data_IF_586221669983
#
_entry.id   IF_586221669983
#
_cell.length_a   1.000
_cell.length_b   1.000
_cell.length_c   1.000
_cell.angle_alpha   90.00
_cell.angle_beta   90.00
_cell.angle_gamma   90.00
#
_symmetry.space_group_name_H-M   'P 1'
#
loop_
_entity.id
_entity.type
_entity.pdbx_description
1 polymer ?
#
# COMPACT_ATOMS: atom_id res chain seq x y z
N UNK A 1 -33.78 4.70 22.61
CA UNK A 1 -33.38 5.89 21.81
C UNK A 1 -33.38 6.89 22.30
N UNK A 2 -32.63 7.38 23.43
CA UNK A 2 -32.27 8.82 23.78
C UNK A 2 -31.15 9.42 23.15
N UNK A 3 -31.75 10.47 22.29
CA UNK A 3 -30.77 11.42 21.68
C UNK A 3 -30.81 12.29 22.92
N UNK A 4 -29.57 13.93 23.34
CA UNK A 4 -29.87 14.48 23.92
C UNK A 4 -30.91 14.72 24.53
N UNK A 5 -31.07 14.41 26.20
CA UNK A 5 -32.27 14.84 26.93
C UNK A 5 -33.07 15.76 26.21
N UNK A 6 -34.55 16.12 26.16
CA UNK A 6 -34.67 16.44 25.78
C UNK A 6 -34.69 18.38 26.73
N UNK A 7 -34.29 18.50 27.34
CA UNK A 7 -33.49 19.69 28.21
C UNK A 7 -32.80 20.05 27.30
N UNK A 8 -31.79 19.61 26.10
CA UNK A 8 -30.89 20.54 26.00
C UNK A 8 -31.63 20.72 24.02
N UNK A 9 -32.42 20.78 24.07
CA UNK A 9 -32.82 21.35 22.12
C UNK A 9 -33.12 22.65 22.02
N UNK A 10 -32.24 23.71 21.32
CA UNK A 10 -32.05 24.50 21.27
C UNK A 10 -33.60 25.77 21.15
N UNK A 11 -34.65 24.92 20.55
CA UNK A 11 -35.76 25.16 21.04
C UNK A 11 -36.50 25.52 22.93
N UNK A 12 -35.98 24.52 23.66
CA UNK A 12 -36.44 24.75 24.57
C UNK A 12 -35.32 25.91 25.64
N UNK A 13 -33.81 26.00 24.99
CA UNK A 13 -32.65 27.06 25.54
C UNK A 13 -34.03 28.43 24.96
N UNK A 14 -34.92 29.03 23.58
CA UNK A 14 -35.80 29.59 23.56
C UNK A 14 -36.77 30.27 24.47
N UNK A 15 -37.28 28.99 24.83
CA UNK A 15 -38.76 29.02 25.53
C UNK A 15 -38.07 29.51 27.23
N UNK A 16 -36.71 29.14 27.67
CA UNK A 16 -36.20 29.40 28.61
C UNK A 16 -35.74 30.73 28.69
N UNK A 17 -34.90 31.40 27.87
CA UNK A 17 -34.82 32.72 27.66
C UNK A 17 -35.88 33.69 27.72
N UNK A 18 -36.77 33.74 26.95
CA UNK A 18 -38.20 34.35 26.85
C UNK A 18 -38.66 34.30 28.21
N UNK A 19 -38.80 33.15 28.98
CA UNK A 19 -39.62 33.64 30.58
C UNK A 19 -38.60 34.10 31.80
N UNK A 20 -37.30 34.17 31.08
CA UNK A 20 -36.26 34.73 32.34
C UNK A 20 -35.73 36.15 31.92
N UNK A 21 -37.07 37.03 30.18
CA UNK A 21 -36.82 37.87 29.51
C UNK A 21 -35.31 38.53 29.40
N UNK A 22 -34.65 37.26 29.08
CA UNK A 22 -33.08 37.46 28.28
C UNK A 22 -33.28 38.03 26.95
N UNK A 23 -33.22 39.44 26.58
CA UNK A 23 -33.55 39.55 24.95
C UNK A 23 -32.69 38.25 24.32
N UNK A 24 -33.42 38.39 23.12
CA UNK A 24 -33.01 36.83 21.86
C UNK A 24 -32.94 37.73 20.77
N UNK A 25 -31.12 38.03 20.02
CA UNK A 25 -31.77 38.80 18.22
C UNK A 25 -32.84 37.96 17.72
N UNK A 26 -34.06 38.31 16.92
CA UNK A 26 -34.78 37.85 16.24
C UNK A 26 -34.26 37.26 15.35
N UNK A 27 -33.14 37.33 14.82
CA UNK A 27 -32.26 36.43 13.65
C UNK A 27 -32.04 35.25 14.10
N UNK A 28 -31.37 34.82 15.34
CA UNK A 28 -31.47 34.01 16.24
C UNK A 28 -32.60 32.57 16.59
N UNK A 29 -33.91 33.77 16.98
CA UNK A 29 -34.94 32.95 17.26
C UNK A 29 -35.24 31.81 15.49
N UNK A 30 -35.66 33.16 14.75
CA UNK A 30 -35.44 32.69 13.49
C UNK A 30 -34.92 31.30 12.67
N UNK A 31 -33.36 32.19 13.15
CA UNK A 31 -32.31 30.72 12.45
C UNK A 31 -32.94 29.73 13.52
N UNK A 32 -32.87 29.24 14.93
CA UNK A 32 -32.97 27.86 15.11
C UNK A 32 -34.50 27.39 15.27
N UNK A 33 -35.48 28.48 14.95
CA UNK A 33 -36.60 27.62 14.55
C UNK A 33 -36.64 26.85 12.87
N UNK A 34 -35.84 27.72 12.02
CA UNK A 34 -35.81 27.13 10.92
C UNK A 34 -34.65 25.93 10.60
N UNK A 35 -33.56 25.93 11.42
CA UNK A 35 -32.48 24.97 11.16
C UNK A 35 -33.30 23.38 12.07
N UNK A 36 -34.65 23.46 13.17
CA UNK A 36 -35.54 22.52 13.17
C UNK A 36 -34.13 21.49 14.19
N UNK A 37 -35.02 20.31 14.90
CA UNK A 37 -34.25 19.34 15.48
C UNK A 37 -33.67 18.41 14.61
N UNK A 38 -32.89 18.72 13.35
CA UNK A 38 -32.37 17.93 12.94
C UNK A 38 -30.93 17.82 13.56
N UNK A 39 -30.16 17.44 14.92
CA UNK A 39 -29.09 17.27 15.06
C UNK A 39 -29.07 15.69 14.56
N UNK A 40 -28.52 15.68 13.72
CA UNK A 40 -27.62 14.28 13.40
C UNK A 40 -27.67 13.54 14.22
N UNK A 41 -28.26 12.01 13.88
CA UNK A 41 -28.13 10.62 14.76
C UNK A 41 -26.59 11.00 14.93
N UNK A 42 -25.70 11.28 15.57
CA UNK A 42 -24.42 11.25 15.80
C UNK A 42 -23.96 9.89 16.79
N UNK A 43 -24.77 9.54 17.34
CA UNK A 43 -24.69 8.16 18.48
C UNK A 43 -25.12 7.30 17.52
N UNK A 44 -26.17 6.96 17.13
CA UNK A 44 -26.21 5.62 15.83
C UNK A 44 -24.94 5.80 14.64
N UNK A 45 -24.46 7.07 14.22
CA UNK A 45 -23.48 6.97 13.05
C UNK A 45 -21.68 6.34 14.04
N UNK A 46 -21.77 6.85 14.91
CA UNK A 46 -20.51 6.68 16.26
C UNK A 46 -20.51 5.11 16.19
N UNK A 47 -22.15 4.64 16.64
CA UNK A 47 -21.71 3.33 17.04
C UNK A 47 -21.92 2.47 15.80
N UNK A 48 -22.38 2.83 14.82
CA UNK A 48 -21.93 1.77 13.33
C UNK A 48 -20.99 1.74 12.93
N UNK A 49 -19.90 2.85 12.91
CA UNK A 49 -18.56 3.15 12.56
C UNK A 49 -17.46 2.23 13.69
N UNK A 50 -18.08 1.93 14.66
CA UNK A 50 -17.22 1.18 15.93
C UNK A 50 -17.71 0.27 15.28
N UNK A 51 -18.86 -0.40 15.55
CA UNK A 51 -18.95 -2.23 15.44
C UNK A 51 -18.31 -2.37 13.88
N UNK A 52 -17.88 -1.06 12.82
CA UNK A 52 -17.12 -1.90 11.61
C UNK A 52 -15.59 -1.62 11.98
N UNK A 53 -15.28 -0.93 12.47
CA UNK A 53 -14.03 -0.81 13.23
C UNK A 53 -13.39 -2.30 13.79
N UNK A 54 -14.83 -2.84 14.70
CA UNK A 54 -14.45 -3.63 14.98
C UNK A 54 -14.13 -4.95 14.61
N UNK A 55 -15.00 -5.21 13.42
CA UNK A 55 -15.07 -5.80 12.67
C UNK A 55 -13.89 -6.15 11.38
N UNK A 56 -13.26 -4.72 10.83
CA UNK A 56 -12.01 -5.20 10.24
C UNK A 56 -10.92 -5.18 11.04
N UNK A 57 -11.04 -4.92 12.54
CA UNK A 57 -10.19 -5.16 13.33
C UNK A 57 -9.67 -6.91 13.51
N UNK A 58 -11.09 -7.48 13.82
CA UNK A 58 -10.98 -8.80 13.89
C UNK A 58 -10.39 -9.36 13.13
N UNK A 59 -11.10 -9.31 11.32
CA UNK A 59 -10.36 -9.58 10.12
C UNK A 59 -9.11 -9.30 9.85
N UNK A 60 -8.26 -8.65 10.12
CA UNK A 60 -7.00 -8.26 9.68
C UNK A 60 -6.30 -8.96 10.78
N UNK A 61 -6.58 -9.29 12.23
CA UNK A 61 -5.75 -10.23 12.98
C UNK A 61 -5.93 -11.79 12.62
N UNK A 62 -7.74 -12.15 11.71
CA UNK A 62 -7.60 -13.21 11.71
C UNK A 62 -6.70 -13.84 10.56
N UNK A 63 -6.30 -12.38 9.63
CA UNK A 63 -5.34 -12.34 8.27
C UNK A 63 -4.30 -12.80 8.72
N UNK A 64 -3.77 -12.40 9.67
CA UNK A 64 -2.29 -11.59 10.17
C UNK A 64 -2.35 -13.49 10.71
N UNK A 65 -2.80 -13.72 11.27
CA UNK A 65 -2.94 -14.92 12.10
C UNK A 65 -2.54 -16.15 11.10
N UNK A 66 -3.22 -16.21 9.86
CA UNK A 66 -3.29 -17.27 8.68
C UNK A 66 -2.03 -16.91 8.00
N UNK A 67 -1.98 -15.89 7.80
CA UNK A 67 -0.05 -14.96 7.41
C UNK A 67 0.84 -15.31 8.16
N UNK A 68 0.89 -15.45 9.52
CA UNK A 68 2.26 -16.35 10.04
C UNK A 68 1.69 -17.81 10.70
N UNK A 69 1.04 -18.17 10.56
CA UNK A 69 0.57 -19.48 10.57
C UNK A 69 1.04 -20.65 9.06
N UNK A 70 0.91 -19.43 7.93
CA UNK A 70 1.37 -20.08 7.10
C UNK A 70 2.76 -20.39 6.89
N UNK A 71 3.97 -21.09 6.71
CA UNK A 71 5.24 -21.31 6.75
C UNK A 71 5.59 -20.24 5.51
N UNK A 72 6.69 -19.21 5.91
CA UNK A 72 6.92 -18.51 4.68
C UNK A 72 7.96 -19.76 3.74
N UNK A 73 6.63 -19.77 2.69
CA UNK A 73 6.82 -20.33 1.37
C UNK A 73 7.90 -20.23 0.87
N UNK A 74 9.10 -19.65 1.40
CA UNK A 74 10.53 -19.55 0.34
C UNK A 74 11.68 -20.88 0.46
N UNK A 75 10.80 -21.88 0.72
CA UNK A 75 10.93 -23.47 0.14
C UNK A 75 10.88 -23.48 -1.64
N UNK A 76 11.33 -22.89 -1.86
CA UNK A 76 11.64 -22.71 -3.33
C UNK A 76 12.44 -23.55 -3.70
N UNK A 77 12.38 -24.85 -4.34
CA UNK A 77 13.43 -26.18 -4.46
C UNK A 77 13.87 -25.41 -5.19
N UNK A 78 15.18 -25.38 -5.07
CA UNK A 78 16.61 -25.20 -5.48
C UNK A 78 16.59 -25.38 -6.94
N UNK A 79 16.07 -24.01 -7.69
CA UNK A 79 16.16 -24.58 -9.58
C UNK A 79 17.08 -25.49 -9.79
N UNK A 80 16.05 -26.30 -10.58
CA UNK A 80 17.52 -27.59 -11.27
C UNK A 80 18.31 -27.26 -11.53
N UNK A 81 19.36 -27.56 -12.20
CA UNK A 81 20.80 -27.00 -12.67
C UNK A 81 20.33 -26.65 -14.45
N UNK A 82 19.04 -27.26 -14.77
CA UNK A 82 19.01 -27.15 -15.98
C UNK A 82 17.84 -25.89 -16.23
N UNK A 83 16.66 -25.50 -15.27
CA UNK A 83 16.01 -24.16 -15.28
C UNK A 83 17.28 -22.77 -14.80
N UNK A 84 18.18 -22.99 -14.08
CA UNK A 84 18.99 -21.85 -13.45
C UNK A 84 20.14 -21.77 -14.84
N UNK A 85 20.53 -23.00 -15.96
CA UNK A 85 21.50 -22.95 -17.31
C UNK A 85 20.39 -22.00 -17.84
N UNK A 86 19.00 -22.43 -18.06
CA UNK A 86 18.47 -21.87 -19.12
C UNK A 86 17.58 -20.00 -18.70
N UNK A 87 18.27 -19.88 -17.08
CA UNK A 87 17.66 -18.59 -16.97
C UNK A 87 18.77 -17.66 -17.32
N UNK A 88 20.16 -18.43 -16.72
CA UNK A 88 21.76 -17.50 -17.13
C UNK A 88 21.55 -17.03 -18.79
N UNK A 89 21.46 -18.04 -19.17
CA UNK A 89 21.54 -17.82 -20.88
C UNK A 89 19.81 -17.13 -21.34
N UNK A 90 19.04 -16.97 -21.10
CA UNK A 90 17.94 -15.89 -21.27
C UNK A 90 18.80 -14.15 -20.67
N UNK A 91 19.50 -14.31 -19.47
CA UNK A 91 19.79 -13.03 -18.69
C UNK A 91 21.00 -12.79 -19.72
N UNK A 92 22.04 -13.15 -19.88
CA UNK A 92 23.03 -13.23 -20.97
C UNK A 92 22.60 -12.86 -22.24
N UNK A 93 21.45 -13.34 -22.85
CA UNK A 93 21.13 -12.84 -24.40
C UNK A 93 20.47 -11.41 -24.49
N UNK A 94 20.04 -11.59 -23.35
CA UNK A 94 19.20 -9.89 -22.95
C UNK A 94 20.40 -8.75 -22.41
N UNK A 95 21.17 -9.72 -21.80
CA UNK A 95 22.69 -8.27 -21.69
C UNK A 95 23.28 -7.80 -22.88
N UNK A 96 23.59 -8.90 -23.63
CA UNK A 96 24.45 -8.64 -24.91
C UNK A 96 23.59 -8.10 -25.95
N UNK A 97 21.92 -8.15 -26.06
CA UNK A 97 20.83 -7.50 -26.98
C UNK A 97 20.67 -6.34 -26.82
N UNK A 98 20.64 -6.00 -25.29
CA UNK A 98 20.08 -4.32 -24.54
C UNK A 98 21.19 -3.40 -24.23
N UNK A 99 22.42 -3.97 -23.70
CA UNK A 99 23.07 -3.20 -22.85
C UNK A 99 24.81 -3.43 -23.49
N UNK A 100 24.67 -4.26 -25.04
CA UNK A 100 26.32 -4.53 -25.62
C UNK A 100 26.77 -5.05 -24.72
N UNK A 101 26.56 -6.04 -23.89
CA UNK A 101 27.49 -6.92 -22.75
C UNK A 101 28.12 -7.69 -23.73
N UNK A 102 29.44 -7.70 -23.48
CA UNK A 102 30.71 -8.25 -24.03
C UNK A 102 31.31 -9.49 -22.72
N UNK A 103 30.54 -10.77 -23.45
CA UNK A 103 30.94 -11.53 -21.68
C UNK A 103 32.37 -12.12 -21.82
N UNK A 104 33.16 -11.60 -23.43
CA UNK A 104 34.98 -12.16 -23.31
C UNK A 104 35.96 -10.48 -22.70
N UNK A 105 34.71 -9.57 -22.59
CA UNK A 105 35.74 -8.33 -21.50
C UNK A 105 36.04 -8.48 -20.57
N UNK A 106 36.79 -8.25 -19.85
CA UNK A 106 37.67 -8.09 -18.51
C UNK A 106 36.96 -7.10 -17.96
N UNK A 107 36.12 -5.83 -18.47
CA UNK A 107 35.53 -4.85 -17.53
C UNK A 107 34.60 -4.34 -18.34
N UNK A 108 33.28 -4.62 -17.88
CA UNK A 108 31.96 -3.66 -18.51
C UNK A 108 31.05 -2.95 -17.50
N UNK A 109 30.60 -1.71 -18.13
CA UNK A 109 29.92 -1.22 -17.65
C UNK A 109 28.04 -1.74 -17.06
N UNK A 110 27.73 -2.79 -18.46
CA UNK A 110 26.58 -3.28 -17.77
C UNK A 110 25.73 -3.26 -17.01
N UNK A 111 26.72 -3.86 -15.82
CA UNK A 111 25.89 -3.90 -14.60
C UNK A 111 25.33 -2.87 -13.91
N UNK A 112 25.75 -1.94 -14.14
CA UNK A 112 25.49 -0.13 -13.60
C UNK A 112 24.23 0.47 -14.17
N UNK A 113 24.14 -0.23 -15.77
CA UNK A 113 23.00 -0.14 -16.95
C UNK A 113 21.90 -0.59 -16.08
N UNK A 114 21.75 -1.56 -16.20
CA UNK A 114 20.75 -3.09 -15.70
C UNK A 114 20.31 -2.39 -14.37
N UNK A 115 21.26 -2.00 -13.48
CA UNK A 115 20.72 -1.53 -12.01
C UNK A 115 20.10 -0.64 -12.41
N UNK A 116 20.22 0.54 -13.12
CA UNK A 116 19.51 1.90 -13.04
C UNK A 116 18.05 1.85 -13.88
N UNK A 117 18.27 1.21 -14.74
CA UNK A 117 16.87 0.71 -15.49
C UNK A 117 15.83 -0.56 -14.29
N UNK A 118 16.44 -0.95 -13.77
CA UNK A 118 15.34 -1.60 -12.67
C UNK A 118 15.16 -0.76 -11.48
N UNK A 119 16.05 0.20 -11.09
CA UNK A 119 15.50 1.22 -10.34
C UNK A 119 14.86 2.08 -11.13
N UNK A 120 14.75 2.72 -11.85
CA UNK A 120 13.94 3.17 -12.56
C UNK A 120 12.09 2.49 -12.77
N UNK A 121 11.81 1.13 -12.42
CA UNK A 121 10.98 0.20 -12.89
C UNK A 121 10.72 -0.14 -11.04
N UNK A 122 11.49 0.42 -10.17
CA UNK A 122 10.92 0.21 -8.43
C UNK A 122 11.79 -1.17 -8.44
N UNK A 123 12.80 -1.83 -8.88
CA UNK A 123 12.74 -3.35 -8.73
C UNK A 123 14.56 -2.97 -7.59
N UNK A 124 14.47 -3.83 -6.68
CA UNK A 124 15.60 -3.79 -5.71
C UNK A 124 16.46 -4.80 -5.88
N UNK A 125 17.30 -4.36 -7.02
CA UNK A 125 18.43 -5.54 -6.59
C UNK A 125 19.76 -4.93 -6.74
N UNK A 126 20.93 -5.61 -5.62
CA UNK A 126 22.48 -4.92 -5.75
C UNK A 126 23.40 -5.07 -7.01
N UNK A 127 24.21 -4.50 -7.17
CA UNK A 127 24.99 -4.32 -8.57
C UNK A 127 25.89 -5.05 -8.78
N UNK A 128 26.35 -5.99 -7.28
CA UNK A 128 27.00 -7.00 -6.75
C UNK A 128 26.11 -8.38 -7.08
N UNK A 129 25.15 -8.36 -7.86
CA UNK A 129 24.07 -9.70 -7.24
C UNK A 129 23.70 -9.56 -9.21
N UNK A 130 23.94 -8.59 -9.78
CA UNK A 130 23.78 -8.28 -11.37
C UNK A 130 25.30 -8.73 -11.68
N UNK A 131 26.57 -8.28 -11.46
CA UNK A 131 27.75 -8.75 -12.15
C UNK A 131 27.65 -10.59 -11.39
N UNK A 132 27.75 -10.81 -10.52
CA UNK A 132 27.84 -12.27 -10.22
C UNK A 132 26.85 -13.14 -11.24
N UNK A 133 25.76 -12.80 -11.98
CA UNK A 133 24.65 -13.47 -12.67
C UNK A 133 25.20 -13.45 -13.92
N UNK A 134 26.09 -12.04 -14.42
CA UNK A 134 26.38 -11.77 -15.56
C UNK A 134 27.68 -13.13 -15.54
N UNK A 135 28.52 -12.94 -14.60
CA UNK A 135 29.71 -13.72 -14.66
C UNK A 135 29.64 -15.49 -14.61
N UNK A 136 28.51 -15.65 -14.19
CA UNK A 136 27.83 -17.16 -14.39
C UNK A 136 27.36 -17.16 -15.52
N UNK A 137 26.85 -16.08 -16.46
CA UNK A 137 26.36 -16.74 -17.52
C UNK A 137 27.39 -16.79 -18.87
N UNK A 138 28.70 -16.10 -18.46
CA UNK A 138 29.62 -16.18 -19.24
C UNK A 138 29.89 -17.95 -19.67
N UNK A 139 29.59 -18.87 -18.88
CA UNK A 139 29.91 -19.88 -19.48
C UNK A 139 29.10 -20.54 -20.61
N UNK A 140 27.97 -19.78 -21.38
CA UNK A 140 27.09 -20.06 -22.11
C UNK A 140 27.30 -18.80 -23.31
N UNK A 141 28.44 -17.99 -23.58
CA UNK A 141 28.38 -17.56 -24.37
C UNK A 141 28.74 -17.98 -25.80
N UNK A 142 28.69 -17.74 -26.97
CA UNK A 142 29.11 -17.93 -28.28
C UNK A 142 30.64 -17.50 -27.90
N UNK A 143 31.34 -18.68 -29.18
CA UNK A 143 32.65 -18.44 -29.35
C UNK A 143 33.20 -16.68 -29.58
N UNK A 144 33.98 -16.64 -29.46
CA UNK A 144 34.88 -15.16 -29.85
C UNK A 144 34.97 -14.54 -31.09
N UNK A 145 34.66 -16.05 -32.14
CA UNK A 145 34.43 -15.65 -33.39
C UNK A 145 33.19 -15.78 -34.37
N UNK A 146 31.99 -15.63 -33.65
CA UNK A 146 30.61 -15.62 -34.14
C UNK A 146 30.44 -14.08 -34.53
N UNK A 147 31.62 -13.41 -35.03
CA UNK A 147 30.54 -11.67 -35.58
C UNK A 147 31.08 -11.90 -37.25
#
# INVERSE_FOLDING_TARGET
MNQLAPENLPGFFLAWAKRNRIDVPIALEEAVTNHGSQVADWKTLFDNQSSELARLKSELAELEAKNAAKPAASSEKPLGARERSTLLKIVLGMAMACYEHNPHAGRTTTASAILTDLQTLGIAVSDDTIRKYLAEAVEYAPPADMD
#
